data_IF_827239612002
#
_entry.id   IF_827239612002
#
_cell.length_a   1.000
_cell.length_b   1.000
_cell.length_c   1.000
_cell.angle_alpha   90.00
_cell.angle_beta   90.00
_cell.angle_gamma   90.00
#
_symmetry.space_group_name_H-M   'P 1'
#
loop_
_entity.id
_entity.type
_entity.pdbx_description
1 polymer ?
#
# COMPACT_ATOMS: atom_id res chain seq x y z
N UNK A 1 -5.41 -25.06 15.33
CA UNK A 1 -6.23 -23.82 14.51
C UNK A 1 -6.39 -24.43 12.79
N UNK A 2 -6.93 -25.87 12.52
CA UNK A 2 -6.75 -25.82 10.77
C UNK A 2 -6.61 -24.60 9.84
N UNK A 3 -5.70 -23.61 10.28
CA UNK A 3 -5.96 -22.75 9.20
C UNK A 3 -5.65 -23.23 7.00
N UNK A 4 -6.53 -22.12 6.96
CA UNK A 4 -6.43 -22.17 5.51
C UNK A 4 -4.67 -21.76 4.82
N UNK A 5 -4.25 -22.10 3.94
CA UNK A 5 -3.16 -20.95 3.38
C UNK A 5 -3.87 -19.95 3.18
N UNK A 6 -2.44 -18.98 3.45
CA UNK A 6 -3.18 -17.15 3.25
C UNK A 6 -2.15 -16.86 2.97
N UNK A 7 -2.30 -16.12 1.80
CA UNK A 7 -1.04 -15.12 0.45
C UNK A 7 -0.81 -14.03 1.87
N UNK A 8 0.29 -12.79 1.23
CA UNK A 8 0.88 -12.17 2.38
C UNK A 8 -0.16 -10.75 2.13
N UNK A 9 -0.35 -10.42 3.69
CA UNK A 9 -0.90 -9.44 3.86
C UNK A 9 -0.26 -8.46 4.38
N UNK A 10 0.08 -6.82 3.74
CA UNK A 10 0.85 -5.82 3.93
C UNK A 10 0.28 -4.75 4.07
N UNK A 11 -0.07 -4.00 5.49
CA UNK A 11 -0.51 -2.94 5.38
C UNK A 11 0.51 -1.65 5.48
N UNK A 12 0.29 -0.66 4.75
CA UNK A 12 0.61 1.05 4.67
C UNK A 12 -0.25 1.76 5.58
N UNK A 13 -0.13 2.20 6.77
CA UNK A 13 -0.32 2.94 7.40
C UNK A 13 0.06 4.24 7.78
N UNK A 14 -0.82 5.42 7.75
CA UNK A 14 0.03 6.98 8.52
C UNK A 14 -0.72 7.23 9.15
N UNK A 15 -0.51 7.95 9.82
CA UNK A 15 -0.93 9.47 11.14
C UNK A 15 -0.03 9.95 10.96
N UNK A 16 -0.28 11.34 12.50
CA UNK A 16 0.13 12.81 12.92
C UNK A 16 1.69 12.01 13.70
N UNK A 17 1.11 11.66 15.05
CA UNK A 17 2.14 10.69 15.95
C UNK A 17 1.99 9.30 16.04
N UNK A 18 2.85 8.81 16.80
CA UNK A 18 2.38 7.16 17.63
C UNK A 18 1.84 7.40 18.73
N UNK A 19 1.53 8.52 19.35
CA UNK A 19 1.34 8.40 20.80
C UNK A 19 0.41 9.65 20.48
N UNK A 20 -0.16 10.05 19.42
CA UNK A 20 -1.68 11.04 19.36
C UNK A 20 -2.64 9.75 18.82
N UNK A 21 -2.34 9.90 17.66
CA UNK A 21 -3.49 9.30 16.41
C UNK A 21 -3.37 7.88 15.70
N UNK A 22 -2.06 6.86 16.88
CA UNK A 22 -2.28 5.56 15.90
C UNK A 22 -3.14 4.97 16.53
N UNK A 23 -4.17 4.57 15.40
CA UNK A 23 -6.18 3.89 15.15
C UNK A 23 -5.77 2.44 15.34
N UNK A 24 -6.04 2.04 16.26
CA UNK A 24 -5.58 0.72 16.59
C UNK A 24 -4.53 0.11 16.82
N UNK A 25 -3.33 0.55 17.09
CA UNK A 25 -2.19 0.81 17.80
C UNK A 25 -2.03 -1.08 18.06
N UNK A 26 -2.67 -1.57 19.13
CA UNK A 26 -2.53 -2.78 20.14
C UNK A 26 -2.93 -3.84 19.22
N UNK A 27 -4.33 -3.45 18.41
CA UNK A 27 -4.52 -4.74 17.59
C UNK A 27 -3.54 -4.73 16.09
N UNK A 28 -3.39 -4.29 15.64
CA UNK A 28 -2.24 -4.18 14.59
C UNK A 28 -1.20 -4.54 14.47
N UNK A 29 -0.42 -4.54 16.19
CA UNK A 29 0.71 -5.38 16.65
C UNK A 29 0.34 -6.65 16.50
N UNK A 30 -0.64 -6.80 18.10
CA UNK A 30 -0.90 -8.14 18.01
C UNK A 30 -1.09 -8.99 16.42
N UNK A 31 -1.98 -8.53 15.77
CA UNK A 31 -1.94 -8.88 13.66
C UNK A 31 -0.50 -9.69 13.63
N UNK A 32 0.64 -8.50 13.55
CA UNK A 32 1.94 -9.17 13.10
C UNK A 32 2.62 -10.12 14.04
N UNK A 33 2.42 -10.11 15.82
CA UNK A 33 2.82 -11.44 16.07
C UNK A 33 2.35 -11.99 15.87
N UNK A 34 0.51 -12.26 15.47
CA UNK A 34 0.24 -13.69 15.29
C UNK A 34 0.41 -14.02 13.75
N UNK A 35 0.67 -13.10 12.96
CA UNK A 35 1.30 -13.43 11.61
C UNK A 35 -0.20 -13.24 10.32
N UNK A 36 -0.89 -12.33 10.90
CA UNK A 36 -2.20 -12.07 10.16
C UNK A 36 -2.06 -11.01 9.43
N UNK A 37 -0.90 -10.00 10.04
CA UNK A 37 -0.17 -8.97 9.17
C UNK A 37 1.04 -9.37 8.72
N UNK A 38 1.32 -9.63 7.77
CA UNK A 38 2.83 -10.02 7.17
C UNK A 38 3.69 -9.30 7.53
N UNK A 39 3.47 -7.89 7.30
CA UNK A 39 4.21 -6.50 7.53
C UNK A 39 3.06 -5.17 7.97
N UNK A 40 4.04 -4.29 8.76
CA UNK A 40 3.13 -3.34 9.15
C UNK A 40 4.38 -2.21 8.53
N UNK A 41 3.53 -1.23 8.50
CA UNK A 41 4.57 -0.14 7.73
C UNK A 41 3.97 1.21 7.72
N UNK A 42 4.45 1.68 8.91
CA UNK A 42 3.69 3.17 9.41
C UNK A 42 4.57 4.13 9.18
N UNK A 43 4.01 5.56 8.54
CA UNK A 43 4.55 6.92 8.83
C UNK A 43 3.76 7.71 9.18
N UNK A 44 4.67 8.20 10.42
CA UNK A 44 4.30 9.02 11.56
C UNK A 44 4.87 10.63 10.37
N UNK A 45 3.95 11.37 10.45
CA UNK A 45 4.07 12.45 9.76
C UNK A 45 4.75 13.55 10.46
N UNK A 46 4.55 13.64 12.00
CA UNK A 46 4.70 14.71 12.82
C UNK A 46 5.84 14.44 14.15
N UNK A 47 6.48 13.05 13.80
CA UNK A 47 7.22 12.50 15.45
C UNK A 47 8.54 13.07 14.64
N UNK A 48 9.12 13.46 13.64
CA UNK A 48 10.01 14.58 13.22
C UNK A 48 10.40 15.46 12.65
N UNK A 49 11.77 16.52 12.39
CA UNK A 49 11.34 17.42 11.56
C UNK A 49 10.90 17.10 9.97
N UNK A 50 10.95 16.27 9.38
CA UNK A 50 10.95 16.35 7.77
C UNK A 50 9.33 15.07 7.94
N UNK A 51 8.57 15.16 7.51
CA UNK A 51 6.85 14.94 7.41
C UNK A 51 7.78 13.53 6.73
N UNK A 52 7.02 12.22 7.13
CA UNK A 52 6.61 10.52 6.48
C UNK A 52 5.68 10.74 6.41
N UNK A 53 5.29 10.52 4.88
CA UNK A 53 3.94 9.74 4.25
C UNK A 53 4.15 8.43 3.92
N UNK A 54 2.94 7.73 3.94
CA UNK A 54 2.64 6.59 3.06
C UNK A 54 3.30 6.51 1.76
N UNK A 55 2.96 7.23 0.93
CA UNK A 55 3.91 7.63 -0.32
C UNK A 55 5.46 7.14 -0.46
N UNK A 56 5.91 8.02 0.62
CA UNK A 56 7.22 8.07 1.29
C UNK A 56 7.89 6.24 1.14
N UNK A 57 6.55 5.66 2.06
CA UNK A 57 7.19 4.38 2.43
C UNK A 57 7.22 3.14 1.36
N UNK A 58 5.96 4.10 0.72
CA UNK A 58 5.72 2.85 -0.95
C UNK A 58 6.75 3.25 -1.87
N UNK A 59 7.06 4.33 -2.21
CA UNK A 59 8.29 4.53 -2.90
C UNK A 59 9.26 4.29 -2.74
N UNK A 60 10.16 3.90 -1.26
CA UNK A 60 11.09 2.86 -0.46
C UNK A 60 10.56 1.36 -0.85
N UNK A 61 9.32 1.25 -1.09
CA UNK A 61 9.34 -0.17 -1.15
C UNK A 61 8.97 -0.87 -2.52
N UNK A 62 9.47 -0.06 -3.27
CA UNK A 62 8.67 -0.51 -4.86
C UNK A 62 8.67 -2.23 -5.04
N UNK A 63 9.53 -2.53 -4.86
CA UNK A 63 10.25 -3.91 -5.23
C UNK A 63 8.78 -5.40 -4.65
N UNK A 64 8.69 -4.93 -3.83
CA UNK A 64 7.62 -5.81 -2.44
C UNK A 64 6.34 -5.39 -2.89
N UNK A 65 5.84 -4.05 -3.38
CA UNK A 65 4.75 -3.74 -4.13
C UNK A 65 4.80 -4.72 -5.24
N UNK A 66 5.58 -4.72 -6.14
CA UNK A 66 5.92 -5.33 -7.42
C UNK A 66 5.81 -7.16 -7.22
N UNK A 67 6.41 -7.45 -6.37
CA UNK A 67 6.38 -8.88 -5.85
C UNK A 67 4.74 -9.25 -5.60
N UNK A 68 3.86 -8.35 -4.99
CA UNK A 68 2.49 -8.60 -4.69
C UNK A 68 1.96 -8.39 -6.13
N UNK A 69 1.72 -7.32 -7.05
CA UNK A 69 0.92 -7.13 -8.14
C UNK A 69 1.45 -7.97 -9.52
N UNK A 70 2.64 -8.02 -9.52
CA UNK A 70 3.33 -8.55 -10.64
C UNK A 70 3.53 -9.79 -10.71
N UNK A 71 4.09 -10.45 -9.75
CA UNK A 71 4.21 -11.81 -9.41
C UNK A 71 3.26 -12.67 -8.82
N UNK A 72 2.73 -12.29 -7.95
CA UNK A 72 1.88 -13.13 -7.44
C UNK A 72 0.59 -12.65 -7.54
N UNK A 73 0.28 -12.13 -8.60
CA UNK A 73 -1.49 -11.52 -8.93
C UNK A 73 -2.09 -11.12 -8.03
N UNK A 74 -1.39 -10.40 -6.57
CA UNK A 74 -2.32 -9.89 -5.47
C UNK A 74 -3.01 -8.57 -5.60
N UNK A 75 -3.56 -8.12 -4.66
CA UNK A 75 -4.43 -6.80 -4.71
C UNK A 75 -4.24 -5.73 -4.07
N UNK A 76 -4.30 -4.05 -4.29
CA UNK A 76 -4.36 -3.52 -4.24
C UNK A 76 -5.31 -2.34 -3.60
N UNK A 77 -5.45 -2.00 -2.42
CA UNK A 77 -6.71 -1.65 -1.85
C UNK A 77 -6.27 0.04 -1.47
N UNK A 78 -6.63 1.09 -2.08
CA UNK A 78 -6.26 2.63 -1.49
C UNK A 78 -7.37 3.32 -0.68
N UNK A 79 -7.30 3.83 0.43
CA UNK A 79 -8.46 4.16 1.47
C UNK A 79 -8.06 5.68 2.25
N UNK A 80 -8.98 6.57 2.22
CA UNK A 80 -8.99 7.76 2.53
C UNK A 80 -8.93 8.93 1.37
N UNK A 81 -7.99 9.91 1.85
CA UNK A 81 -8.00 11.21 0.99
C UNK A 81 -7.92 11.20 -0.35
N UNK A 82 -9.23 11.29 -0.88
CA UNK A 82 -9.48 11.38 -2.67
C UNK A 82 -8.29 12.57 -3.13
N UNK A 83 -8.21 13.64 -2.43
CA UNK A 83 -7.44 14.78 -2.99
C UNK A 83 -6.53 15.00 -3.60
N UNK A 84 -5.26 14.48 -2.62
CA UNK A 84 -4.15 13.82 -2.51
C UNK A 84 -3.33 12.66 -2.81
N UNK A 85 -3.87 12.06 -1.52
CA UNK A 85 -3.00 10.64 -1.40
C UNK A 85 -3.19 9.97 -2.60
N UNK A 86 -4.81 9.74 -2.25
CA UNK A 86 -5.36 8.89 -3.94
C UNK A 86 -4.15 8.98 -5.10
N UNK A 87 -4.46 10.71 -5.42
CA UNK A 87 -3.39 10.57 -7.06
C UNK A 87 -2.21 10.25 -6.40
N UNK A 88 -1.29 10.49 -5.77
CA UNK A 88 -0.05 10.11 -5.62
C UNK A 88 0.67 8.73 -5.24
N UNK A 89 -0.33 8.05 -4.62
CA UNK A 89 -0.67 6.38 -4.77
C UNK A 89 -0.73 5.85 -5.95
N UNK A 90 -1.78 6.56 -6.92
CA UNK A 90 -1.85 6.04 -8.21
C UNK A 90 -0.49 6.50 -9.12
N UNK A 91 -0.13 7.53 -8.96
CA UNK A 91 1.23 7.63 -9.82
C UNK A 91 2.73 6.86 -9.21
N UNK A 92 2.60 6.51 -8.10
CA UNK A 92 3.47 5.74 -7.74
C UNK A 92 3.14 4.14 -7.92
N UNK A 93 2.12 3.72 -7.84
CA UNK A 93 1.94 2.51 -8.61
C UNK A 93 2.21 2.44 -10.34
N UNK A 94 2.75 2.96 -10.50
CA UNK A 94 2.20 3.63 -12.31
C UNK A 94 3.82 3.54 -12.65
N UNK A 95 4.48 3.87 -11.37
CA UNK A 95 5.98 4.26 -11.83
C UNK A 95 6.77 2.73 -11.64
N UNK A 96 6.31 1.82 -10.74
CA UNK A 96 6.24 0.67 -10.42
C UNK A 96 6.02 -0.89 -11.36
N UNK A 97 5.23 0.02 -12.12
CA UNK A 97 5.17 -0.73 -13.07
C UNK A 97 5.60 -0.59 -14.81
N UNK A 98 5.90 0.57 -14.38
CA UNK A 98 6.81 0.58 -15.98
C UNK A 98 8.25 0.37 -15.14
N UNK A 99 8.80 0.66 -14.04
CA UNK A 99 10.59 0.22 -13.31
C UNK A 99 10.56 -1.03 -13.68
N UNK A 100 9.71 -2.10 -12.75
CA UNK A 100 9.55 -3.34 -12.67
C UNK A 100 9.23 -4.55 -13.41
N UNK A 101 7.90 -4.10 -13.82
CA UNK A 101 7.30 -4.35 -15.07
C UNK A 101 7.92 -3.89 -16.73
N UNK A 102 8.89 -3.49 -16.51
CA UNK A 102 9.87 -3.05 -17.89
C UNK A 102 8.38 -2.74 -19.06
N UNK A 103 7.94 -1.62 -18.53
CA UNK A 103 6.63 -1.14 -19.58
C UNK A 103 6.47 -0.29 -19.99
N UNK A 104 6.39 0.37 -20.93
CA UNK A 104 6.20 1.80 -21.45
C UNK A 104 5.27 2.42 -20.39
N UNK A 105 5.00 3.98 -20.69
CA UNK A 105 4.42 4.79 -19.57
C UNK A 105 2.32 4.08 -19.85
N UNK A 106 1.80 4.14 -21.42
CA UNK A 106 1.06 3.91 -21.71
C UNK A 106 0.69 2.14 -21.53
N UNK A 107 1.62 1.27 -21.51
CA UNK A 107 1.17 -0.12 -20.98
C UNK A 107 1.18 -0.08 -19.73
N UNK A 108 1.70 0.89 -18.90
CA UNK A 108 1.51 0.77 -17.55
C UNK A 108 0.31 1.22 -17.01
N UNK A 109 -0.33 2.51 -17.65
CA UNK A 109 -1.60 2.82 -17.28
C UNK A 109 -2.42 1.81 -17.71
N UNK A 110 -2.30 0.61 -19.11
CA UNK A 110 -2.82 -0.24 -19.64
C UNK A 110 -3.04 -1.62 -18.36
N UNK A 111 -2.08 -1.90 -18.18
CA UNK A 111 -1.83 -2.79 -17.04
C UNK A 111 -3.30 -2.02 -15.58
N UNK A 112 -2.68 -0.90 -15.15
CA UNK A 112 -3.66 -0.37 -13.92
C UNK A 112 -5.42 -0.60 -14.32
N UNK A 113 -5.86 -0.19 -15.67
CA UNK A 113 -6.95 -0.49 -16.19
C UNK A 113 -7.44 -2.00 -16.47
N UNK A 114 -6.60 -2.72 -16.40
CA UNK A 114 -7.03 -4.00 -16.43
C UNK A 114 -6.84 -4.57 -14.67
N UNK A 115 -6.05 -4.06 -14.00
CA UNK A 115 -6.32 -4.18 -12.51
C UNK A 115 -7.58 -4.05 -12.06
N UNK A 116 -8.19 -2.68 -12.59
CA UNK A 116 -9.24 -1.95 -11.79
C UNK A 116 -10.13 -2.79 -12.77
N UNK A 117 -10.45 -3.37 -13.81
CA UNK A 117 -11.27 -4.32 -13.84
C UNK A 117 -11.43 -5.75 -13.59
N UNK A 118 -10.15 -5.96 -13.48
CA UNK A 118 -10.20 -7.76 -12.42
C UNK A 118 -10.51 -7.22 -10.98
N UNK A 119 -10.78 -6.17 -10.31
CA UNK A 119 -11.07 -5.67 -8.85
C UNK A 119 -9.52 -5.90 -7.86
N UNK A 120 -8.63 -6.23 -8.69
CA UNK A 120 -7.27 -6.30 -7.73
C UNK A 120 -6.49 -4.68 -8.07
N UNK A 121 -6.99 -3.83 -8.20
CA UNK A 121 -6.88 -2.17 -7.81
C UNK A 121 -8.33 -1.89 -7.56
N UNK A 122 -8.64 -1.45 -6.27
CA UNK A 122 -9.44 -0.86 -5.64
C UNK A 122 -9.75 0.26 -4.72
N UNK A 123 -10.08 1.68 -5.03
CA UNK A 123 -9.69 2.35 -3.95
C UNK A 123 -11.13 2.96 -3.83
N UNK A 124 -11.41 3.39 -2.45
CA UNK A 124 -12.28 3.79 -1.45
C UNK A 124 -12.11 5.38 -1.19
N UNK A 125 -12.21 6.61 -1.80
CA UNK A 125 -11.63 7.81 -1.17
C UNK A 125 -12.59 9.04 -1.13
N UNK A 126 -12.36 9.20 0.12
CA UNK A 126 -13.32 10.56 -0.29
C UNK A 126 -12.34 12.44 -0.17
N UNK A 127 -13.48 13.12 0.45
CA UNK A 127 -12.98 14.77 0.41
C UNK A 127 -13.46 15.59 1.20
#
# INVERSE_FOLDING_TARGET
>A
KEGKPVGDTILYFGCRKAQEDYLYEDELKAYVEEGTLTKLHLAFSRDQPEKVYVTHLLHQNKEEIWKVIGESNGHIYVCGDARNMAKDVHNIILEIIQEYGQKSKNDAEAYIKRMESQRRYSADVWS
#
